data_IF_271898722338
#
_entry.id   IF_271898722338
#
_cell.length_a   1.000
_cell.length_b   1.000
_cell.length_c   1.000
_cell.angle_alpha   90.00
_cell.angle_beta   90.00
_cell.angle_gamma   90.00
#
_symmetry.space_group_name_H-M   'P 1'
#
loop_
_entity.id
_entity.type
_entity.pdbx_description
1 polymer ?
#
# COMPACT_ATOMS: atom_id res chain seq x y z
N UNK A 1 -61.52 47.41 35.52
CA UNK A 1 -60.84 47.11 34.40
C UNK A 1 -59.84 46.53 33.75
N UNK A 2 -58.78 45.65 34.22
CA UNK A 2 -57.79 44.95 34.53
C UNK A 2 -57.42 42.95 34.27
N UNK A 3 -58.30 42.50 33.49
CA UNK A 3 -57.72 41.40 33.19
C UNK A 3 -56.88 40.74 31.72
N UNK A 4 -57.28 41.49 31.01
CA UNK A 4 -56.99 41.44 29.33
C UNK A 4 -55.40 41.50 29.00
N UNK A 5 -54.99 42.89 30.18
CA UNK A 5 -53.76 43.04 30.12
C UNK A 5 -52.20 41.83 30.13
N UNK A 6 -52.57 40.85 31.18
CA UNK A 6 -52.16 39.87 31.80
C UNK A 6 -52.27 38.97 30.85
N UNK A 7 -53.12 38.81 30.32
CA UNK A 7 -53.91 37.32 29.36
C UNK A 7 -52.89 37.44 28.29
N UNK A 8 -52.81 38.76 27.58
CA UNK A 8 -51.55 38.99 26.53
C UNK A 8 -50.60 38.50 26.70
N UNK A 9 -49.91 38.98 28.39
CA UNK A 9 -48.34 38.91 28.30
C UNK A 9 -47.82 38.04 28.32
N UNK A 10 -49.19 36.62 28.72
CA UNK A 10 -49.00 35.55 29.18
C UNK A 10 -49.13 34.89 27.61
N UNK A 11 -49.67 35.13 27.12
CA UNK A 11 -49.40 34.00 25.75
C UNK A 11 -48.78 34.72 25.56
N UNK A 12 -48.22 35.93 24.73
CA UNK A 12 -47.00 36.54 23.85
C UNK A 12 -45.41 35.69 24.59
N UNK A 13 -45.54 35.55 26.12
CA UNK A 13 -44.29 34.48 26.66
C UNK A 13 -44.48 33.21 26.02
N UNK A 14 -45.85 32.50 27.00
CA UNK A 14 -45.85 31.18 26.44
C UNK A 14 -45.99 30.65 24.45
N UNK A 15 -45.89 31.81 23.65
CA UNK A 15 -45.73 31.36 22.66
C UNK A 15 -44.27 31.89 21.92
N UNK A 16 -43.48 33.05 22.88
CA UNK A 16 -42.01 32.67 22.69
C UNK A 16 -41.11 31.64 23.45
N UNK A 17 -41.64 30.94 24.42
CA UNK A 17 -41.35 29.69 24.73
C UNK A 17 -41.59 28.72 24.34
N UNK A 18 -42.79 28.48 23.03
CA UNK A 18 -42.66 27.11 22.52
C UNK A 18 -42.07 27.67 21.07
N UNK A 19 -41.72 29.20 20.17
CA UNK A 19 -40.87 28.66 19.40
C UNK A 19 -39.48 28.96 19.51
N UNK A 20 -39.21 28.96 20.83
CA UNK A 20 -37.44 28.51 21.34
C UNK A 20 -37.54 27.88 21.46
N UNK A 21 -38.72 26.67 21.91
CA UNK A 21 -38.71 25.32 22.55
C UNK A 21 -38.41 24.49 20.91
N UNK A 22 -39.50 24.68 19.79
CA UNK A 22 -39.43 24.16 18.75
C UNK A 22 -37.56 24.73 17.70
N UNK A 23 -37.51 25.94 17.92
CA UNK A 23 -35.79 26.38 17.55
C UNK A 23 -34.60 25.26 18.14
N UNK A 24 -34.28 25.62 18.83
CA UNK A 24 -33.76 24.60 19.60
C UNK A 24 -34.32 22.78 19.62
N UNK A 25 -35.05 22.04 19.13
CA UNK A 25 -35.67 21.04 18.85
C UNK A 25 -35.29 20.74 17.58
N UNK A 26 -35.13 21.90 16.76
CA UNK A 26 -34.90 21.62 14.92
C UNK A 26 -33.09 21.87 14.75
N UNK A 27 -32.75 22.60 16.12
CA UNK A 27 -30.88 22.63 15.97
C UNK A 27 -30.43 21.11 17.00
N UNK A 28 -31.10 20.38 17.52
CA UNK A 28 -31.15 18.73 18.13
C UNK A 28 -30.85 18.09 17.09
N UNK A 29 -32.05 17.77 16.30
CA UNK A 29 -32.66 17.28 15.19
C UNK A 29 -31.21 16.98 14.12
N UNK A 30 -30.48 18.01 13.77
CA UNK A 30 -29.71 18.10 12.84
C UNK A 30 -27.99 17.82 13.39
N UNK A 31 -27.94 16.91 14.35
CA UNK A 31 -26.91 15.87 14.06
C UNK A 31 -27.01 14.81 13.62
N UNK A 32 -26.72 14.78 12.25
CA UNK A 32 -25.96 13.91 11.17
C UNK A 32 -25.23 13.18 12.15
N UNK A 33 -25.10 11.68 12.44
CA UNK A 33 -24.36 10.85 12.79
C UNK A 33 -22.85 10.82 12.00
N UNK A 34 -22.04 11.28 12.69
CA UNK A 34 -20.46 11.33 12.14
C UNK A 34 -20.32 10.15 11.48
N UNK A 35 -20.01 10.06 10.15
CA UNK A 35 -20.01 9.11 9.02
C UNK A 35 -18.54 9.13 9.30
N UNK A 36 -17.30 7.96 9.98
CA UNK A 36 -16.45 8.07 9.93
C UNK A 36 -15.95 7.47 8.34
N UNK A 37 -15.36 8.20 7.35
CA UNK A 37 -15.14 7.69 6.03
C UNK A 37 -13.92 6.52 5.80
N UNK A 38 -14.86 5.65 5.41
CA UNK A 38 -13.68 4.16 5.26
C UNK A 38 -12.76 4.57 4.36
N UNK A 39 -11.54 3.28 4.70
CA UNK A 39 -10.23 3.66 3.88
C UNK A 39 -10.67 4.34 2.48
N UNK A 40 -9.31 5.15 2.18
CA UNK A 40 -9.41 5.52 1.06
C UNK A 40 -7.98 5.25 0.42
N UNK A 41 -7.81 5.26 -0.15
CA UNK A 41 -6.49 4.73 -1.17
C UNK A 41 -6.63 6.08 -2.11
N UNK A 42 -4.53 5.94 -2.04
CA UNK A 42 -4.46 7.07 -3.17
C UNK A 42 -4.78 6.28 -4.44
N UNK A 43 -4.36 7.39 -5.85
CA UNK A 43 -4.44 6.95 -6.88
C UNK A 43 -3.15 5.61 -6.98
N UNK A 44 -3.44 4.55 -8.09
CA UNK A 44 -2.75 3.51 -8.26
C UNK A 44 -1.21 4.18 -8.37
N UNK A 45 -0.15 3.92 -8.32
CA UNK A 45 0.92 3.68 -9.10
C UNK A 45 1.82 2.56 -9.55
N UNK A 46 2.88 1.96 -10.35
CA UNK A 46 3.25 1.34 -10.75
C UNK A 46 4.68 1.69 -10.37
N UNK A 47 4.73 0.31 -9.72
CA UNK A 47 6.37 -0.16 -9.25
C UNK A 47 7.04 -0.41 -10.34
N UNK A 48 6.73 -1.19 -11.02
CA UNK A 48 7.38 -1.28 -12.66
C UNK A 48 6.93 -1.61 -13.45
N UNK A 49 6.99 -1.28 -14.63
CA UNK A 49 6.46 -1.11 -15.96
C UNK A 49 6.86 -2.36 -16.41
N UNK A 50 8.02 -2.95 -16.51
CA UNK A 50 8.83 -3.99 -17.50
C UNK A 50 8.93 -5.37 -17.18
N UNK A 51 8.92 -5.84 -15.62
CA UNK A 51 9.14 -6.79 -14.79
C UNK A 51 7.34 -7.07 -14.77
N UNK A 52 7.16 -7.83 -14.79
CA UNK A 52 5.77 -9.00 -14.02
C UNK A 52 6.03 -9.08 -12.34
N UNK A 53 5.15 -8.63 -11.79
CA UNK A 53 5.48 -9.30 -10.42
C UNK A 53 3.93 -10.11 -9.80
N UNK A 54 4.29 -11.11 -9.51
CA UNK A 54 2.92 -11.79 -8.65
C UNK A 54 3.73 -11.85 -6.81
N UNK A 55 2.65 -11.77 -5.93
CA UNK A 55 3.02 -12.16 -4.61
C UNK A 55 3.73 -11.24 -4.24
N UNK A 56 3.02 -9.54 -4.09
CA UNK A 56 3.97 -8.82 -3.68
C UNK A 56 3.81 -8.32 -2.22
N UNK A 57 5.14 -8.15 -1.93
CA UNK A 57 5.13 -7.80 -0.01
C UNK A 57 5.44 -5.82 -0.26
N UNK A 58 4.81 -5.43 0.33
CA UNK A 58 5.64 -3.75 0.94
C UNK A 58 6.27 -3.82 2.19
N UNK A 59 7.44 -3.70 2.68
CA UNK A 59 8.39 -3.81 3.88
C UNK A 59 8.97 -2.30 4.34
N UNK A 60 8.26 -2.14 5.31
CA UNK A 60 8.73 -0.59 5.32
C UNK A 60 10.15 -0.85 6.56
N UNK A 61 11.14 -0.16 5.80
CA UNK A 61 11.95 -0.28 6.74
C UNK A 61 12.56 0.86 7.57
N UNK A 62 12.12 1.09 8.37
CA UNK A 62 12.20 2.42 9.91
C UNK A 62 13.21 2.33 10.42
N UNK A 63 14.60 1.70 10.21
CA UNK A 63 15.89 2.31 10.12
C UNK A 63 16.39 2.98 9.71
N UNK A 64 16.27 2.50 8.09
CA UNK A 64 17.19 3.08 7.02
C UNK A 64 16.20 4.40 6.21
N UNK A 65 14.38 3.93 6.68
CA UNK A 65 13.58 5.31 6.19
C UNK A 65 13.22 5.12 4.77
N UNK A 66 13.68 3.49 4.85
CA UNK A 66 12.85 3.22 2.96
C UNK A 66 12.09 2.17 2.81
N UNK A 67 10.88 2.60 1.96
CA UNK A 67 10.09 1.09 1.66
C UNK A 67 10.67 0.14 0.98
N UNK A 68 10.42 -1.16 1.14
CA UNK A 68 11.28 -1.61 0.24
C UNK A 68 10.20 -3.05 -0.32
N UNK A 69 9.92 -3.18 -1.59
CA UNK A 69 9.32 -3.94 -2.52
C UNK A 69 9.83 -5.28 -3.02
N UNK A 70 8.94 -6.22 -3.03
CA UNK A 70 9.55 -7.62 -3.15
C UNK A 70 8.76 -8.13 -4.11
N UNK A 71 8.93 -8.77 -5.13
CA UNK A 71 7.62 -9.39 -5.43
C UNK A 71 8.45 -11.21 -6.45
N UNK A 72 7.05 -12.01 -6.37
CA UNK A 72 8.13 -13.06 -7.39
C UNK A 72 8.15 -12.89 -8.81
N UNK A 73 9.03 -13.43 -9.89
CA UNK A 73 9.16 -13.26 -11.13
C UNK A 73 8.08 -13.79 -12.10
N UNK A 74 7.73 -13.14 -13.11
CA UNK A 74 6.52 -13.55 -13.79
C UNK A 74 5.71 -14.56 -14.41
N UNK A 75 6.76 -15.79 -14.54
CA UNK A 75 6.48 -16.91 -15.35
C UNK A 75 5.22 -17.46 -14.79
N UNK A 76 5.11 -17.48 -13.46
CA UNK A 76 3.14 -18.35 -12.99
C UNK A 76 2.35 -17.23 -13.78
N UNK A 77 2.58 -15.99 -13.96
CA UNK A 77 0.97 -14.74 -14.57
C UNK A 77 0.83 -15.53 -15.86
N UNK A 78 1.17 -16.94 -16.11
CA UNK A 78 0.57 -17.87 -17.48
C UNK A 78 -1.31 -18.06 -17.82
N UNK A 79 -1.22 -18.03 -16.71
CA UNK A 79 -2.73 -18.31 -16.33
C UNK A 79 -3.51 -17.20 -15.72
N UNK A 80 -5.05 -17.19 -16.74
CA UNK A 80 -6.14 -15.79 -16.31
C UNK A 80 -5.38 -15.01 -16.72
N UNK A 81 -5.63 -14.36 -18.15
CA UNK A 81 -5.37 -12.94 -18.32
C UNK A 81 -4.07 -12.13 -18.40
N UNK A 82 -3.18 -12.74 -17.48
CA UNK A 82 -2.32 -12.38 -17.58
C UNK A 82 -0.99 -11.92 -18.39
N UNK A 83 -1.23 -12.61 -19.73
CA UNK A 83 -0.57 -12.42 -21.19
C UNK A 83 -1.61 -11.21 -21.99
N UNK A 84 -2.82 -11.37 -21.59
CA UNK A 84 -3.60 -10.05 -21.95
C UNK A 84 -3.56 -8.68 -21.08
N UNK A 85 -3.62 -8.67 -19.77
CA UNK A 85 -3.53 -7.74 -19.02
C UNK A 85 -2.19 -7.56 -18.96
N UNK A 86 -1.66 -7.63 -19.23
CA UNK A 86 0.18 -6.97 -19.27
C UNK A 86 -0.14 -5.61 -19.43
N UNK A 87 0.82 -4.59 -19.26
CA UNK A 87 0.73 -2.93 -19.50
C UNK A 87 1.26 -2.94 -20.62
N UNK A 88 1.52 -3.22 -21.53
CA UNK A 88 1.93 -3.38 -23.07
C UNK A 88 1.19 -4.18 -23.46
N UNK A 89 0.33 -5.42 -23.10
CA UNK A 89 -0.12 -6.42 -23.95
C UNK A 89 1.02 -7.63 -24.93
N UNK A 90 2.01 -7.37 -24.43
CA UNK A 90 3.28 -7.90 -24.93
C UNK A 90 3.96 -8.98 -23.74
N UNK A 91 4.48 -9.87 -24.24
CA UNK A 91 5.41 -10.95 -23.54
C UNK A 91 6.86 -10.88 -22.86
N UNK A 92 6.94 -9.16 -22.74
CA UNK A 92 8.00 -8.01 -22.10
C UNK A 92 7.84 -9.07 -20.12
N UNK A 93 7.19 -9.76 -19.88
CA UNK A 93 7.16 -10.57 -18.33
C UNK A 93 8.00 -11.74 -18.67
N UNK A 94 8.04 -12.40 -19.70
CA UNK A 94 8.99 -13.68 -20.09
C UNK A 94 10.15 -13.19 -20.58
N UNK A 95 10.56 -12.16 -21.07
CA UNK A 95 11.74 -11.99 -21.45
C UNK A 95 12.83 -11.61 -20.71
N UNK A 96 12.29 -11.09 -19.37
CA UNK A 96 13.28 -10.63 -18.31
C UNK A 96 13.55 -11.76 -16.94
N UNK A 97 12.91 -12.93 -17.32
CA UNK A 97 12.69 -14.18 -16.22
C UNK A 97 14.36 -14.15 -15.87
N UNK A 98 14.65 -14.08 -14.81
CA UNK A 98 15.89 -13.91 -14.02
C UNK A 98 16.23 -15.41 -12.61
N UNK A 99 15.37 -16.36 -12.73
CA UNK A 99 15.31 -17.19 -11.79
C UNK A 99 15.69 -16.88 -10.35
N UNK A 100 15.00 -15.45 -10.51
CA UNK A 100 15.15 -14.56 -9.02
C UNK A 100 13.87 -14.09 -8.48
N UNK A 101 14.30 -13.55 -6.98
CA UNK A 101 12.70 -12.50 -7.30
C UNK A 101 13.33 -11.18 -7.18
N UNK A 102 12.62 -9.97 -7.58
CA UNK A 102 12.86 -8.70 -7.53
C UNK A 102 12.41 -8.37 -6.76
N UNK A 103 13.58 -6.92 -6.60
CA UNK A 103 13.20 -5.73 -5.73
C UNK A 103 13.60 -4.97 -6.09
N UNK A 104 12.62 -3.71 -5.45
CA UNK A 104 12.74 -2.10 -5.32
C UNK A 104 12.83 -1.71 -4.05
N UNK A 105 13.53 0.00 -3.94
CA UNK A 105 13.53 0.58 -3.12
C UNK A 105 12.57 1.84 -3.58
N UNK A 106 11.84 2.58 -2.06
CA UNK A 106 11.29 3.76 -2.36
C UNK A 106 11.93 4.46 -1.37
N UNK A 107 12.90 5.23 -1.50
CA UNK A 107 13.31 6.44 -0.64
C UNK A 107 12.26 7.58 -0.37
N UNK A 108 11.01 7.76 -0.59
CA UNK A 108 10.15 9.00 -0.59
C UNK A 108 8.79 8.26 -0.30
N UNK A 109 8.60 7.25 0.36
CA UNK A 109 6.73 6.81 0.84
C UNK A 109 6.42 6.33 -0.13
N UNK A 110 7.08 5.86 -1.03
CA UNK A 110 6.39 5.03 -2.17
C UNK A 110 6.08 5.97 -3.51
N UNK A 111 6.12 7.03 -3.40
CA UNK A 111 6.20 8.16 -4.98
C UNK A 111 7.07 7.86 -5.73
N UNK A 112 8.46 7.34 -5.56
CA UNK A 112 8.75 6.90 -6.76
C UNK A 112 9.37 5.46 -6.14
N UNK A 113 9.90 4.38 -7.25
CA UNK A 113 10.17 2.98 -7.29
C UNK A 113 11.27 2.76 -7.54
N UNK A 114 12.53 2.32 -7.52
CA UNK A 114 13.69 2.04 -8.06
C UNK A 114 14.22 0.57 -8.05
N UNK A 115 13.86 -0.15 -8.89
CA UNK A 115 14.28 -1.37 -9.17
C UNK A 115 15.96 -1.87 -8.54
N UNK A 116 16.16 -2.26 -7.72
CA UNK A 116 17.58 -3.02 -7.66
C UNK A 116 18.47 -3.14 -8.83
N UNK A 117 19.25 -2.55 -9.30
CA UNK A 117 19.88 -2.63 -10.51
C UNK A 117 21.61 -3.10 -10.07
N UNK A 118 21.63 -3.94 -9.06
CA UNK A 118 23.35 -4.71 -9.00
C UNK A 118 23.38 -4.96 -10.65
N UNK A 119 24.60 -4.17 -10.80
CA UNK A 119 25.19 -4.83 -11.95
C UNK A 119 24.71 -3.90 -13.69
N UNK A 120 23.40 -3.17 -13.38
CA UNK A 120 22.99 -3.05 -14.61
C UNK A 120 22.57 -3.93 -15.80
N UNK A 121 22.39 -5.16 -14.95
CA UNK A 121 21.79 -6.11 -15.92
C UNK A 121 20.66 -6.33 -16.00
N UNK A 122 19.74 -6.42 -16.42
CA UNK A 122 18.09 -7.37 -15.76
C UNK A 122 18.28 -8.87 -15.06
N UNK A 123 19.48 -9.36 -15.24
CA UNK A 123 20.13 -10.73 -14.88
C UNK A 123 21.57 -10.41 -14.25
N UNK A 124 21.65 -9.90 -13.18
CA UNK A 124 22.72 -9.98 -12.75
C UNK A 124 24.04 -10.76 -12.93
N UNK A 125 23.37 -11.86 -12.22
CA UNK A 125 23.62 -12.64 -12.45
C UNK A 125 23.22 -14.10 -13.56
N UNK A 126 23.93 -15.27 -13.71
CA UNK A 126 23.10 -16.37 -14.68
C UNK A 126 22.19 -16.69 -13.99
N UNK A 127 21.16 -17.27 -14.53
CA UNK A 127 19.75 -17.88 -14.07
C UNK A 127 20.03 -18.98 -13.71
N UNK A 128 20.85 -19.67 -14.44
CA UNK A 128 21.04 -21.47 -14.00
C UNK A 128 21.74 -21.49 -12.43
N UNK A 129 21.88 -20.72 -11.76
CA UNK A 129 23.08 -19.85 -10.88
C UNK A 129 22.53 -19.54 -9.54
N UNK A 130 20.81 -18.67 -10.22
CA UNK A 130 20.08 -18.53 -9.07
C UNK A 130 19.36 -19.45 -8.21
N UNK A 131 18.60 -19.79 -7.27
CA UNK A 131 18.00 -20.71 -6.57
C UNK A 131 16.97 -19.85 -5.65
N UNK A 132 16.11 -19.19 -6.36
CA UNK A 132 14.56 -18.54 -5.28
C UNK A 132 14.34 -17.45 -6.22
N UNK A 133 12.83 -17.36 -6.77
CA UNK A 133 12.19 -16.79 -7.56
C UNK A 133 10.80 -16.91 -7.67
N UNK A 134 10.20 -17.60 -5.94
CA UNK A 134 8.48 -17.09 -6.19
C UNK A 134 8.94 -16.89 -4.44
N UNK A 135 7.57 -16.92 -3.70
CA UNK A 135 7.36 -16.11 -1.94
C UNK A 135 8.25 -15.75 -1.25
N UNK A 136 8.64 -14.40 -2.16
CA UNK A 136 9.32 -13.22 -1.19
C UNK A 136 8.62 -13.40 0.06
N UNK A 137 9.31 -13.09 1.15
CA UNK A 137 9.07 -12.37 2.37
C UNK A 137 10.33 -11.73 3.00
N UNK A 138 10.34 -10.54 3.76
CA UNK A 138 10.72 -9.16 4.05
C UNK A 138 10.74 -9.70 5.73
N UNK A 139 11.99 -9.69 6.21
CA UNK A 139 12.10 -9.25 7.64
C UNK A 139 13.60 -8.13 7.99
N UNK A 140 13.33 -7.85 9.43
CA UNK A 140 14.32 -7.11 9.74
C UNK A 140 14.93 -7.39 11.48
N UNK A 141 16.19 -7.54 11.32
CA UNK A 141 16.42 -8.06 12.63
C UNK A 141 16.27 -6.60 13.74
N UNK A 142 17.12 -6.98 14.94
CA UNK A 142 17.15 -5.51 16.05
C UNK A 142 18.24 -4.60 15.57
N UNK A 143 19.39 -5.12 14.71
CA UNK A 143 20.24 -4.14 14.02
C UNK A 143 20.16 -3.31 12.35
N UNK A 144 18.76 -3.78 12.25
CA UNK A 144 18.42 -2.93 11.30
C UNK A 144 18.74 -3.91 9.60
N UNK A 145 19.53 -4.89 9.82
CA UNK A 145 19.63 -6.06 8.33
C UNK A 145 18.66 -6.28 8.03
N UNK A 146 18.00 -6.09 6.40
CA UNK A 146 16.76 -6.49 6.37
C UNK A 146 17.15 -7.91 5.60
N UNK A 147 16.77 -8.92 5.70
CA UNK A 147 16.45 -10.62 4.78
C UNK A 147 15.14 -10.65 4.00
N UNK A 148 15.58 -11.05 2.68
CA UNK A 148 14.43 -11.50 1.93
C UNK A 148 14.74 -12.84 1.91
N UNK A 149 13.83 -13.60 1.34
CA UNK A 149 13.32 -14.93 1.05
C UNK A 149 13.20 -15.28 -0.75
N UNK A 150 13.33 -16.34 -1.10
CA UNK A 150 12.79 -16.73 -2.30
C UNK A 150 12.65 -18.05 -2.14
N UNK A 151 11.56 -18.60 -2.59
CA UNK A 151 11.41 -20.53 -3.33
C UNK A 151 11.93 -20.73 -4.60
N UNK A 152 12.66 -21.55 -4.75
CA UNK A 152 12.66 -22.37 -6.18
C UNK A 152 12.73 -23.52 -6.26
N UNK A 153 10.97 -23.87 -6.17
CA UNK A 153 11.15 -25.17 -5.75
C UNK A 153 11.22 -25.83 -4.40
N UNK A 154 12.46 -26.76 -4.36
CA UNK A 154 12.80 -27.40 -3.39
C UNK A 154 14.14 -26.34 -2.36
N UNK A 155 14.28 -25.30 -2.85
CA UNK A 155 15.50 -24.95 -2.07
C UNK A 155 14.58 -23.56 -1.67
N UNK A 156 15.37 -22.87 -1.03
CA UNK A 156 14.98 -21.34 -0.71
C UNK A 156 16.34 -20.46 -0.75
N UNK A 157 16.42 -19.65 -1.03
CA UNK A 157 17.27 -18.47 -0.94
C UNK A 157 17.23 -17.25 -0.01
N UNK A 158 17.95 -17.36 1.06
CA UNK A 158 17.83 -16.26 1.89
C UNK A 158 19.59 -15.03 1.75
N UNK A 159 18.98 -14.06 1.28
CA UNK A 159 20.04 -13.11 0.77
C UNK A 159 19.29 -11.52 1.93
N UNK A 160 20.30 -10.82 2.64
CA UNK A 160 20.74 -9.74 3.30
C UNK A 160 21.00 -8.43 2.46
N UNK A 161 20.48 -7.53 3.23
CA UNK A 161 20.71 -5.93 2.79
C UNK A 161 21.14 -4.97 4.52
N UNK A 162 22.02 -4.35 4.39
CA UNK A 162 22.63 -3.90 5.87
C UNK A 162 22.13 -2.21 5.40
N UNK A 163 21.70 -2.15 4.21
CA UNK A 163 21.52 -0.46 4.18
C UNK A 163 20.49 0.15 2.96
N UNK A 164 18.82 -0.93 3.73
CA UNK A 164 17.83 -0.47 3.26
C UNK A 164 17.31 -1.59 2.36
N UNK A 165 17.82 -2.32 1.70
CA UNK A 165 17.64 -2.83 0.63
C UNK A 165 18.53 -1.80 -1.24
N UNK A 166 19.00 -1.29 -0.75
CA UNK A 166 19.89 -0.56 -1.75
C UNK A 166 20.89 -1.24 -2.84
N UNK A 167 21.69 -2.33 -1.24
CA UNK A 167 22.76 -3.77 -1.82
C UNK A 167 22.09 -4.66 -0.74
N UNK A 168 22.29 -5.92 -1.70
CA UNK A 168 22.40 -7.06 -1.28
C UNK A 168 23.91 -7.81 -0.79
N UNK A 169 24.32 -7.34 0.47
CA UNK A 169 25.76 -7.75 0.30
C UNK A 169 25.89 -9.64 1.21
N UNK A 170 24.92 -10.03 1.47
CA UNK A 170 24.88 -11.57 1.87
C UNK A 170 24.06 -12.50 0.96
N UNK A 171 24.91 -13.88 1.60
CA UNK A 171 23.64 -14.47 0.16
C UNK A 171 24.78 -15.08 -0.57
#
# INVERSE_FOLDING_TARGET
>A
MEPLSRLRRVRVLAVGVVLGLAALASVLATRGSAVTPGPTFAPPVYVDQQLAGGEPEVFTDAKHGTLIYTAHEGTTHLYRDGVVTSPWGDFSFVSNYCNQVNIWTSPDGGANWFRDRYLGSPCPTSPTENTGFSDPDLTQDAGGRVYNTGIDLVNDALFSSIDGGKTWDKG
#
